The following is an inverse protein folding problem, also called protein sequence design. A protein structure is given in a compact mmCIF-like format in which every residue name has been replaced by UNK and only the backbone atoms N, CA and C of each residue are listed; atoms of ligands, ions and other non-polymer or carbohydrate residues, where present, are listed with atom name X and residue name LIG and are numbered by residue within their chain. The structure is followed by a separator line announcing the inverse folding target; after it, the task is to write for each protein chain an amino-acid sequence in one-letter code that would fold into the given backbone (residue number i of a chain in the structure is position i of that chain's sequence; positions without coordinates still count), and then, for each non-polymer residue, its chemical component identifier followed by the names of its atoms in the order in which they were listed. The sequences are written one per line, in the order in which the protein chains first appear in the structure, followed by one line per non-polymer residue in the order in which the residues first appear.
data_IF_471036906232
#
_entry.id   IF_471036906232
#
_cell.length_a   1.000
_cell.length_b   1.000
_cell.length_c   1.000
_cell.angle_alpha   90.00
_cell.angle_beta   90.00
_cell.angle_gamma   90.00
#
_symmetry.space_group_name_H-M   'P 1'
#
loop_
_entity.id
_entity.type
_entity.pdbx_description
1 polymer ?
#
# COMPACT_ATOMS: atom_id res chain seq x y z
N UNK A 1 4.30 3.06 -23.89
CA UNK A 1 4.41 4.02 -22.75
C UNK A 1 4.97 5.98 -22.66
N UNK A 2 4.23 6.43 -22.99
CA UNK A 2 4.66 7.63 -23.26
C UNK A 2 5.55 8.23 -21.83
N UNK A 3 6.89 9.16 -22.28
CA UNK A 3 7.44 9.69 -21.43
C UNK A 3 6.93 10.34 -20.22
N UNK A 4 6.54 10.80 -20.43
CA UNK A 4 5.27 11.93 -19.51
C UNK A 4 4.10 11.06 -18.86
N UNK A 5 4.50 9.66 -19.36
CA UNK A 5 2.77 9.18 -18.22
C UNK A 5 3.51 8.39 -16.65
N UNK A 6 2.49 8.34 -15.98
CA UNK A 6 2.36 7.32 -14.86
C UNK A 6 3.23 6.01 -15.77
N UNK A 7 3.88 5.55 -15.03
CA UNK A 7 4.01 3.89 -15.91
C UNK A 7 2.97 3.33 -15.28
N UNK A 8 2.68 3.66 -13.86
CA UNK A 8 1.81 2.74 -13.27
C UNK A 8 0.11 3.11 -13.05
N UNK A 9 -0.50 2.48 -13.40
CA UNK A 9 -2.26 3.18 -13.81
C UNK A 9 -2.93 2.21 -12.63
N UNK A 10 -2.02 1.35 -12.35
CA UNK A 10 -3.05 0.71 -10.94
C UNK A 10 -1.96 -0.45 -9.93
N UNK A 11 -2.72 -0.52 -9.08
CA UNK A 11 -2.22 -1.97 -8.16
C UNK A 11 -2.57 -2.38 -7.60
N UNK A 12 -2.29 -3.65 -7.83
CA UNK A 12 -3.11 -4.74 -6.08
C UNK A 12 -2.39 -5.27 -5.69
N UNK A 13 -2.65 -5.24 -4.14
CA UNK A 13 -1.78 -5.96 -2.85
C UNK A 13 -2.68 -6.85 -2.91
N UNK A 14 -2.36 -8.54 -2.73
CA UNK A 14 -2.89 -9.30 -2.12
C UNK A 14 -3.43 -9.46 -0.61
N UNK A 15 -4.59 -10.56 -0.39
CA UNK A 15 -5.38 -10.64 0.85
C UNK A 15 -5.67 -11.53 1.35
N UNK A 16 -5.04 -12.15 2.15
CA UNK A 16 -5.75 -13.49 2.50
C UNK A 16 -7.38 -13.31 2.99
N UNK A 17 -7.66 -12.05 4.06
CA UNK A 17 -8.34 -11.93 4.38
C UNK A 17 -8.82 -10.52 4.28
N UNK A 18 -10.06 -10.13 3.33
CA UNK A 18 -9.78 -8.57 3.24
C UNK A 18 -10.72 -7.79 4.02
N UNK A 19 -10.97 -7.96 5.29
CA UNK A 19 -11.98 -7.28 6.27
C UNK A 19 -10.64 -7.27 7.52
N UNK A 20 -9.62 -8.24 6.97
CA UNK A 20 -8.56 -8.16 8.11
C UNK A 20 -7.50 -6.84 7.50
N UNK A 21 -7.01 -7.23 6.24
CA UNK A 21 -6.49 -6.31 5.52
C UNK A 21 -6.68 -4.64 5.28
N UNK A 22 -8.15 -4.71 5.13
CA UNK A 22 -8.82 -3.36 5.35
C UNK A 22 -8.32 -2.67 6.15
N UNK A 23 -8.70 -3.19 7.71
CA UNK A 23 -8.60 -2.56 8.77
C UNK A 23 -7.25 -2.17 9.14
N UNK A 24 -6.13 -3.24 8.87
CA UNK A 24 -4.47 -2.86 8.80
C UNK A 24 -4.21 -1.67 8.30
N UNK A 25 -4.61 -1.78 6.87
CA UNK A 25 -4.37 -0.28 5.99
C UNK A 25 -5.25 0.91 6.27
N UNK A 26 -6.14 0.73 7.22
CA UNK A 26 -6.75 2.12 7.44
C UNK A 26 -6.08 2.40 8.86
N UNK A 27 -5.71 1.65 9.75
CA UNK A 27 -5.20 2.02 10.35
C UNK A 27 -3.90 2.75 10.45
N UNK A 28 -2.90 1.62 9.72
CA UNK A 28 -1.91 2.43 9.50
C UNK A 28 -1.37 3.83 8.55
N UNK A 29 -2.51 4.14 7.85
CA UNK A 29 -2.36 5.19 6.45
C UNK A 29 -3.18 6.39 7.31
N UNK A 30 -4.31 5.99 8.06
CA UNK A 30 -5.55 6.92 8.59
C UNK A 30 -6.17 7.52 7.66
N UNK A 31 -6.64 6.42 6.84
CA UNK A 31 -8.00 6.31 6.23
C UNK A 31 -8.81 6.09 6.13
N UNK A 32 -9.33 6.00 5.01
CA UNK A 32 -10.83 5.05 5.22
C UNK A 32 -11.06 4.66 3.61
N UNK A 33 -11.02 3.15 3.29
CA UNK A 33 -10.97 2.01 2.19
C UNK A 33 -12.18 2.17 2.04
N UNK A 34 -12.50 1.89 0.34
CA UNK A 34 -14.01 2.32 -0.24
C UNK A 34 -14.04 0.92 -1.00
N UNK A 35 -14.82 -0.10 0.06
CA UNK A 35 -15.04 -0.95 -1.05
C UNK A 35 -16.27 -1.29 -2.25
N UNK A 36 -15.67 -2.23 -2.89
CA UNK A 36 -16.08 -2.33 -4.19
C UNK A 36 -16.69 -3.59 -4.19
N UNK A 37 -17.68 -3.39 -5.68
CA UNK A 37 -17.95 -4.73 -5.82
C UNK A 37 -17.49 -5.91 -6.47
N UNK A 38 -18.08 -6.98 -5.48
CA UNK A 38 -17.19 -8.57 -5.97
C UNK A 38 -17.75 -8.36 -7.34
N UNK A 39 -16.45 -9.16 -8.12
CA UNK A 39 -16.82 -9.50 -9.35
C UNK A 39 -15.65 -10.52 -9.90
N UNK A 40 -16.30 -11.60 -10.75
CA UNK A 40 -14.67 -12.03 -10.87
C UNK A 40 -14.52 -13.29 -9.87
N UNK A 41 -15.12 -13.61 -8.67
CA UNK A 41 -14.59 -13.93 -7.57
C UNK A 41 -13.68 -13.15 -6.72
N UNK A 42 -13.52 -11.93 -6.97
CA UNK A 42 -12.37 -11.42 -5.92
C UNK A 42 -13.23 -10.17 -4.90
N UNK A 43 -12.96 -10.36 -4.30
CA UNK A 43 -13.44 -9.11 -3.25
C UNK A 43 -12.13 -8.20 -3.13
N UNK A 44 -12.72 -6.71 -2.74
CA UNK A 44 -11.76 -5.65 -2.99
C UNK A 44 -12.22 -4.39 -2.54
N UNK A 45 -11.45 -3.91 -2.18
CA UNK A 45 -11.66 -2.50 -1.22
C UNK A 45 -10.07 -1.52 -1.47
N UNK A 46 -10.89 -0.36 -2.51
CA UNK A 46 -10.05 0.88 -2.74
C UNK A 46 -9.24 1.21 -1.79
N UNK A 47 -7.79 1.89 -2.16
CA UNK A 47 -7.24 3.42 -1.33
C UNK A 47 -8.04 4.10 -1.82
N UNK A 48 -8.09 5.61 -1.01
CA UNK A 48 -8.91 6.36 -1.39
C UNK A 48 -8.42 7.09 -2.51
N UNK A 49 -9.33 7.66 -3.02
CA UNK A 49 -8.75 8.72 -4.86
C UNK A 49 -9.86 9.23 -5.20
N UNK A 50 -10.15 10.11 -5.90
CA UNK A 50 -11.02 10.84 -6.58
C UNK A 50 -10.79 10.92 -8.11
N UNK A 51 -12.05 10.37 -8.88
CA UNK A 51 -11.99 9.76 -10.31
C UNK A 51 -11.18 11.23 -11.30
N UNK A 52 -10.50 11.11 -12.37
CA UNK A 52 -10.49 11.90 -13.22
C UNK A 52 -9.60 12.63 -12.62
N UNK A 53 -8.65 12.96 -11.26
CA UNK A 53 -7.91 13.59 -10.98
C UNK A 53 -6.23 13.63 -11.47
N UNK A 54 -6.07 12.28 -12.30
CA UNK A 54 -4.79 11.63 -12.78
C UNK A 54 -3.70 10.95 -12.29
N UNK A 55 -4.68 10.69 -10.39
CA UNK A 55 -3.67 10.57 -10.12
C UNK A 55 -4.01 8.77 -9.86
N UNK A 56 -2.83 8.08 -9.68
CA UNK A 56 -3.15 6.46 -9.51
C UNK A 56 -3.41 5.95 -8.24
N UNK A 57 -4.29 5.00 -7.62
CA UNK A 57 -4.30 4.44 -6.88
C UNK A 57 -4.31 2.82 -7.00
N UNK A 58 -5.13 2.01 -5.76
CA UNK A 58 -4.79 0.68 -6.10
C UNK A 58 -6.38 0.20 -5.31
N UNK A 59 -5.69 -1.06 -5.19
CA UNK A 59 -7.04 -2.44 -4.11
C UNK A 59 -6.16 -3.05 -3.28
N UNK A 60 -6.89 -3.37 -2.15
CA UNK A 60 -6.49 -5.03 -1.42
C UNK A 60 -7.07 -5.60 -2.46
N UNK A 61 -6.80 -7.11 -2.61
CA UNK A 61 -7.62 -7.61 -2.49
C UNK A 61 -7.46 -9.09 -2.47
N UNK A 62 -8.59 -9.92 -2.15
CA UNK A 62 -8.83 -11.24 -2.10
C UNK A 62 -9.45 -12.07 -3.20
N UNK A 63 -8.49 -12.99 -3.71
CA UNK A 63 -8.87 -13.86 -4.73
C UNK A 63 -8.34 -15.22 -4.82
N UNK A 64 -8.22 -16.64 -5.44
CA UNK A 64 -7.54 -17.32 -5.25
C UNK A 64 -6.43 -16.96 -6.35
N UNK A 65 -6.22 -15.85 -7.02
CA UNK A 65 -5.39 -15.77 -8.05
C UNK A 65 -4.24 -14.75 -7.26
N UNK A 66 -4.94 -14.06 -6.64
CA UNK A 66 -4.17 -12.92 -4.85
C UNK A 66 -3.32 -14.05 -4.25
N UNK A 67 -2.13 -14.16 -4.22
CA UNK A 67 -1.43 -14.80 -2.71
C UNK A 67 -0.36 -13.86 -2.84
N UNK A 68 -0.49 -13.42 -1.23
CA UNK A 68 0.45 -12.71 -0.44
C UNK A 68 1.70 -13.43 -0.18
N UNK A 69 2.32 -12.36 -0.49
CA UNK A 69 4.31 -12.95 -0.33
C UNK A 69 5.56 -11.74 0.03
N UNK A 70 6.37 -11.95 0.45
CA UNK A 70 7.54 -10.83 0.80
C UNK A 70 8.04 -10.83 -0.79
N UNK A 71 8.56 -11.60 -1.26
CA UNK A 71 8.72 -11.72 -2.62
C UNK A 71 8.27 -11.02 -3.90
N UNK A 72 8.94 -10.65 -4.77
CA UNK A 72 8.33 -10.10 -6.40
C UNK A 72 7.85 -8.65 -6.09
N UNK A 73 7.39 -8.43 -6.68
CA UNK A 73 7.37 -6.70 -7.06
C UNK A 73 7.09 -6.07 -5.54
N UNK A 74 6.95 -4.70 -5.44
CA UNK A 74 7.54 -3.80 -4.24
C UNK A 74 6.83 -3.00 -4.76
N UNK A 75 5.80 -2.61 -4.03
CA UNK A 75 4.76 -1.48 -4.24
C UNK A 75 5.00 -0.52 -3.20
N UNK A 76 5.57 0.73 -3.70
CA UNK A 76 5.69 1.86 -2.51
C UNK A 76 4.63 2.89 -2.51
N UNK A 77 3.92 2.78 -1.20
CA UNK A 77 2.85 3.54 -0.63
C UNK A 77 3.73 4.84 -0.12
N UNK A 78 2.55 5.97 -0.27
CA UNK A 78 2.78 7.67 0.08
C UNK A 78 2.73 7.58 1.55
N UNK A 79 3.55 8.23 2.07
CA UNK A 79 3.59 7.98 3.42
C UNK A 79 3.98 9.24 3.79
N UNK A 80 3.77 10.24 2.95
CA UNK A 80 3.76 11.87 3.25
C UNK A 80 2.99 12.18 4.05
N UNK A 81 2.81 13.44 4.91
CA UNK A 81 4.42 14.73 5.15
C UNK A 81 4.89 13.73 5.96
N UNK A 82 5.22 12.65 6.50
CA UNK A 82 6.05 12.49 7.52
C UNK A 82 6.05 10.96 7.26
N UNK A 83 7.23 10.11 6.78
CA UNK A 83 7.41 8.74 6.94
C UNK A 83 7.33 8.16 8.39
N UNK A 84 7.97 8.36 9.45
CA UNK A 84 8.31 7.86 10.46
C UNK A 84 6.69 7.89 11.11
N UNK A 85 6.09 9.13 11.04
CA UNK A 85 4.30 8.77 11.63
C UNK A 85 3.63 7.88 11.59
N UNK A 86 3.93 7.12 10.27
CA UNK A 86 3.24 5.65 9.33
C UNK A 86 3.78 4.55 9.42
N UNK A 87 5.19 4.89 9.77
CA UNK A 87 6.00 3.56 10.51
C UNK A 87 5.23 2.93 11.79
N UNK A 88 5.43 4.14 12.53
CA UNK A 88 4.85 3.66 13.46
C UNK A 88 3.33 3.27 14.17
N UNK A 89 2.95 3.61 13.03
CA UNK A 89 1.19 2.91 13.23
C UNK A 89 1.63 1.38 12.50
N UNK A 90 2.52 0.70 12.17
CA UNK A 90 2.56 -0.46 11.49
C UNK A 90 2.74 -1.47 12.85
N UNK A 91 3.39 -1.63 13.33
CA UNK A 91 3.56 -2.79 14.41
C UNK A 91 1.92 -3.11 15.40
N UNK A 92 1.66 -1.84 15.51
CA UNK A 92 0.30 -1.72 16.57
C UNK A 92 -0.84 -2.17 15.49
N UNK A 93 -0.95 -1.87 14.08
CA UNK A 93 -2.00 -2.53 13.96
C UNK A 93 -1.45 -3.77 12.92
N UNK A 94 -0.86 -3.93 13.66
CA UNK A 94 -0.67 -6.02 13.15
C UNK A 94 0.51 -6.44 12.16
N UNK A 95 1.41 -5.50 11.78
CA UNK A 95 1.83 -5.37 10.69
C UNK A 95 3.74 -5.89 11.42
N UNK A 96 4.66 -5.83 11.08
CA UNK A 96 5.90 -5.66 11.15
C UNK A 96 6.85 -4.53 10.45
N UNK A 97 7.59 -4.02 10.72
CA UNK A 97 8.88 -2.67 10.39
C UNK A 97 10.17 -4.01 9.76
N UNK A 98 10.36 -3.80 8.69
CA UNK A 98 11.37 -4.87 8.07
C UNK A 98 13.19 -4.00 8.07
N UNK A 99 12.37 -2.76 7.33
CA UNK A 99 13.27 -2.05 7.00
C UNK A 99 13.15 -0.36 7.73
N UNK A 100 13.58 -0.30 8.74
CA UNK A 100 13.14 1.38 9.20
C UNK A 100 13.45 2.68 8.60
N UNK A 101 13.36 4.02 8.75
CA UNK A 101 13.22 4.53 7.77
C UNK A 101 14.84 5.07 7.35
N UNK A 102 14.74 5.12 6.32
CA UNK A 102 16.26 5.10 5.69
C UNK A 102 16.13 6.37 4.81
N UNK A 103 17.06 7.20 5.11
CA UNK A 103 17.19 8.22 3.87
C UNK A 103 18.38 7.51 2.81
N UNK A 104 17.17 8.21 1.67
CA UNK A 104 18.02 8.03 -0.06
C UNK A 104 19.25 8.89 -0.26
N UNK A 105 18.18 10.19 -0.45
CA UNK A 105 19.12 11.21 -1.05
C UNK A 105 18.09 13.00 -0.61
N UNK A 106 18.47 13.62 -0.63
CA UNK A 106 17.74 14.97 -0.63
C UNK A 106 16.43 15.01 -1.25
N UNK A 107 17.00 14.83 -2.39
CA UNK A 107 16.35 14.87 -3.72
C UNK A 107 14.90 13.99 -3.26
N UNK A 108 15.40 12.82 -3.41
CA UNK A 108 14.47 11.64 -3.09
C UNK A 108 13.40 11.68 -1.79
N UNK A 109 14.09 12.17 -0.61
CA UNK A 109 13.98 11.94 0.59
C UNK A 109 14.34 10.41 1.25
N UNK A 110 12.87 9.40 2.05
CA UNK A 110 13.23 8.67 2.47
C UNK A 110 12.19 7.39 2.12
N UNK A 111 12.92 6.11 2.34
CA UNK A 111 12.14 4.86 2.52
C UNK A 111 12.21 4.09 3.63
N UNK A 112 10.92 3.53 3.92
CA UNK A 112 10.89 2.15 5.05
C UNK A 112 10.38 0.64 3.92
N UNK A 113 10.46 -0.49 4.51
CA UNK A 113 9.83 -1.41 4.37
C UNK A 113 9.13 -2.06 5.39
N UNK A 114 7.80 -2.71 5.18
CA UNK A 114 6.94 -3.24 6.38
C UNK A 114 6.36 -4.81 5.66
N UNK A 115 6.18 -5.56 6.50
CA UNK A 115 5.30 -6.98 5.95
C UNK A 115 4.21 -6.56 6.49
N UNK A 116 3.10 -6.58 5.99
CA UNK A 116 1.66 -6.53 6.67
C UNK A 116 0.71 -7.04 7.13
N UNK A 117 -0.55 -7.15 7.29
CA UNK A 117 -1.25 -8.40 8.05
C UNK A 117 -1.06 -9.28 7.55
N UNK A 118 -1.25 -9.88 5.99
CA UNK A 118 -1.28 -10.58 4.79
C UNK A 118 0.02 -11.30 5.16
N UNK A 119 1.16 -10.42 5.15
CA UNK A 119 2.21 -11.04 4.59
C UNK A 119 3.01 -10.72 3.74
N UNK A 120 2.46 -9.63 2.55
CA UNK A 120 2.83 -8.99 1.97
C UNK A 120 4.39 -8.09 2.47
N UNK A 121 5.39 -7.81 1.67
CA UNK A 121 6.59 -6.70 1.73
C UNK A 121 5.88 -5.45 0.88
N UNK A 122 5.89 -4.52 1.52
CA UNK A 122 5.31 -3.52 1.03
C UNK A 122 6.45 -2.24 1.38
N UNK A 123 6.45 -1.24 0.29
CA UNK A 123 7.30 -0.23 0.60
C UNK A 123 6.69 1.20 0.88
N UNK A 124 7.40 1.93 1.64
CA UNK A 124 6.91 3.44 2.12
C UNK A 124 7.86 4.11 1.29
N UNK A 125 7.43 5.53 0.85
CA UNK A 125 7.76 6.22 0.44
C UNK A 125 7.44 8.25 0.84
N UNK A 126 9.05 8.55 1.31
CA UNK A 126 8.28 9.98 1.82
C UNK A 126 9.16 10.84 1.71
N UNK A 127 8.90 12.50 1.87
CA UNK A 127 9.99 13.46 1.44
C UNK A 127 10.87 13.47 2.62
N UNK A 128 10.22 13.59 4.01
CA UNK A 128 10.91 13.68 5.11
C UNK A 128 10.41 12.63 6.35
#
# INVERSE_FOLDING_TARGET
MEKTANALNWFEIPAKDITRAKKFYESVFNVKMEDMPEMMGMKMTGFPTEMGNGKVSGALVQSQMHNPSTDGAVVYLNANPAIQTVIERVEKSGGKVVMPKTHISPEIGYMAFFVDSEGNKVGLHAQN
#
